data_IF_515990149483
#
_entry.id   IF_515990149483
#
_cell.length_a   1.000
_cell.length_b   1.000
_cell.length_c   1.000
_cell.angle_alpha   90.00
_cell.angle_beta   90.00
_cell.angle_gamma   90.00
#
_symmetry.space_group_name_H-M   'P 1'
#
loop_
_entity.id
_entity.type
_entity.pdbx_description
1 polymer ?
#
# COMPACT_ATOMS: atom_id res chain seq x y z
N UNK A 1 -20.21 -43.71 28.22
CA UNK A 1 -19.42 -44.36 27.69
C UNK A 1 -18.48 -42.74 28.00
N UNK A 2 -17.52 -42.81 28.46
CA UNK A 2 -16.48 -43.95 29.52
C UNK A 2 -15.47 -44.84 28.32
N UNK A 3 -13.94 -44.41 29.03
CA UNK A 3 -12.79 -44.33 27.47
C UNK A 3 -12.21 -43.07 27.75
N UNK A 4 -10.91 -42.77 28.75
CA UNK A 4 -10.09 -43.75 29.54
C UNK A 4 -8.76 -44.67 28.93
N UNK A 5 -7.83 -43.94 28.67
CA UNK A 5 -6.30 -44.44 28.71
C UNK A 5 -5.50 -43.41 29.79
N UNK A 6 -4.80 -42.77 31.07
CA UNK A 6 -4.05 -43.86 31.57
C UNK A 6 -2.31 -43.94 30.84
N UNK A 7 -1.86 -43.36 31.24
CA UNK A 7 -0.03 -44.12 31.95
C UNK A 7 0.88 -42.39 32.79
N UNK A 8 0.86 -42.41 33.98
CA UNK A 8 1.58 -42.90 34.56
C UNK A 8 2.93 -43.24 34.86
N UNK A 9 3.50 -42.87 35.69
CA UNK A 9 4.52 -43.39 36.32
C UNK A 9 4.91 -41.88 36.60
N UNK A 10 5.41 -42.10 38.05
CA UNK A 10 6.01 -41.27 39.22
C UNK A 10 7.44 -41.89 39.48
N UNK A 11 8.06 -41.23 40.61
CA UNK A 11 8.90 -41.47 41.85
C UNK A 11 10.49 -41.30 40.92
N UNK A 12 11.16 -40.44 41.63
CA UNK A 12 11.46 -40.01 43.52
C UNK A 12 12.70 -39.20 43.13
N UNK A 13 12.75 -38.06 43.77
CA UNK A 13 13.37 -37.66 44.71
C UNK A 13 14.61 -38.31 45.92
N UNK A 14 15.86 -37.74 45.38
CA UNK A 14 16.58 -37.95 46.55
C UNK A 14 17.85 -36.81 46.60
N UNK A 15 17.64 -36.07 47.75
CA UNK A 15 19.65 -35.04 48.20
C UNK A 15 20.45 -34.81 47.98
N UNK A 16 21.38 -34.41 48.26
CA UNK A 16 23.11 -34.25 48.00
C UNK A 16 23.77 -33.35 48.17
N UNK A 17 23.74 -32.55 49.21
CA UNK A 17 24.32 -31.09 49.41
C UNK A 17 25.71 -31.35 49.91
N UNK A 18 26.64 -30.44 49.94
CA UNK A 18 28.15 -29.56 49.62
C UNK A 18 28.99 -30.88 50.86
N UNK A 19 30.31 -30.20 50.98
CA UNK A 19 31.51 -29.37 50.16
C UNK A 19 33.22 -29.69 50.40
N UNK A 20 33.96 -28.86 50.14
CA UNK A 20 34.87 -28.53 50.36
C UNK A 20 36.15 -29.17 49.92
N UNK A 21 37.87 -28.58 49.94
CA UNK A 21 38.44 -28.03 49.47
C UNK A 21 40.14 -27.72 49.32
N UNK A 22 40.54 -27.07 48.65
CA UNK A 22 42.56 -26.78 48.76
C UNK A 22 43.17 -27.46 48.82
N UNK A 23 44.53 -26.92 48.02
CA UNK A 23 45.66 -26.95 48.09
C UNK A 23 46.32 -25.99 47.59
N UNK A 24 47.13 -25.30 48.75
CA UNK A 24 48.11 -24.30 48.49
C UNK A 24 49.21 -25.25 48.22
N UNK A 25 50.48 -24.10 47.40
CA UNK A 25 51.77 -24.39 47.61
C UNK A 25 52.37 -23.33 47.24
N UNK A 26 53.29 -22.50 47.99
CA UNK A 26 53.64 -21.52 48.17
C UNK A 26 55.24 -21.83 48.42
N UNK A 27 56.03 -21.27 47.59
CA UNK A 27 57.50 -20.96 47.34
C UNK A 27 58.12 -19.56 47.21
N UNK A 28 58.90 -19.09 47.87
CA UNK A 28 59.46 -17.51 48.10
C UNK A 28 60.49 -17.23 47.17
N UNK A 29 60.17 -15.52 47.50
CA UNK A 29 60.93 -14.50 46.52
C UNK A 29 62.38 -14.23 47.13
N UNK A 30 63.57 -14.50 46.09
CA UNK A 30 65.14 -13.74 46.73
C UNK A 30 64.79 -11.97 45.95
N UNK A 31 65.36 -10.72 46.52
CA UNK A 31 64.88 -9.46 47.02
C UNK A 31 65.48 -8.75 45.20
N UNK A 32 64.60 -7.90 45.09
CA UNK A 32 64.66 -6.40 45.08
C UNK A 32 65.95 -6.48 43.57
N UNK A 33 65.20 -6.15 42.38
CA UNK A 33 65.87 -5.10 41.31
C UNK A 33 65.44 -3.71 40.91
N UNK A 34 65.99 -3.04 40.44
CA UNK A 34 65.44 -1.62 40.46
C UNK A 34 64.40 -0.95 39.74
N UNK A 35 63.93 0.09 40.36
CA UNK A 35 62.61 0.81 39.93
C UNK A 35 62.51 0.95 38.41
N UNK A 36 61.54 0.63 37.39
CA UNK A 36 61.55 0.86 35.63
C UNK A 36 61.30 2.41 35.87
N UNK A 37 61.80 3.14 35.21
CA UNK A 37 61.70 4.59 34.76
C UNK A 37 59.88 4.68 34.46
N UNK A 38 59.23 5.70 34.60
CA UNK A 38 58.46 6.26 34.20
C UNK A 38 57.84 6.44 32.82
N UNK A 39 57.68 4.84 32.13
CA UNK A 39 57.41 5.29 30.76
C UNK A 39 55.97 6.20 30.76
N UNK A 40 56.43 7.10 29.80
CA UNK A 40 55.39 7.87 29.34
C UNK A 40 54.04 6.75 28.49
N UNK A 41 53.15 6.64 28.86
CA UNK A 41 51.88 6.51 28.33
C UNK A 41 50.71 7.64 27.27
N UNK A 42 51.75 6.93 25.76
CA UNK A 42 51.20 8.25 25.41
C UNK A 42 49.44 6.95 24.84
N UNK A 43 48.50 8.47 25.40
CA UNK A 43 47.43 7.65 24.81
C UNK A 43 47.05 7.93 23.28
N UNK A 44 47.11 6.90 22.54
CA UNK A 44 46.96 6.86 21.71
C UNK A 44 45.55 7.03 21.75
N UNK A 45 44.46 8.24 21.20
CA UNK A 45 43.00 8.22 21.03
C UNK A 45 43.10 7.28 20.18
N UNK A 46 41.61 6.93 20.20
CA UNK A 46 40.99 5.19 19.11
C UNK A 46 40.94 6.02 17.73
N UNK A 47 41.30 5.38 16.84
CA UNK A 47 41.12 6.41 15.66
C UNK A 47 39.79 6.17 15.12
N UNK A 48 38.99 7.62 14.14
CA UNK A 48 37.88 7.85 13.90
C UNK A 48 37.61 7.07 13.48
N UNK A 49 35.97 6.58 13.81
CA UNK A 49 35.60 5.23 13.11
C UNK A 49 35.57 5.70 11.42
N UNK A 50 36.19 4.26 10.87
CA UNK A 50 36.28 4.93 9.36
C UNK A 50 34.66 4.69 8.92
N UNK A 51 34.20 5.30 7.60
CA UNK A 51 32.73 5.80 7.66
C UNK A 51 32.64 4.30 6.31
N UNK A 52 31.74 3.45 7.40
CA UNK A 52 31.79 1.83 6.71
C UNK A 52 30.83 2.02 5.32
N UNK A 53 31.23 1.95 4.78
CA UNK A 53 30.40 2.35 3.31
C UNK A 53 29.70 0.83 3.27
N UNK A 54 28.42 0.86 3.40
CA UNK A 54 27.51 0.08 3.43
C UNK A 54 27.08 -0.21 1.88
N UNK A 55 27.81 -1.32 1.17
CA UNK A 55 27.09 -1.64 0.45
C UNK A 55 25.97 -2.71 0.19
N UNK A 56 25.39 -1.97 -0.63
CA UNK A 56 23.81 -2.60 -0.20
C UNK A 56 23.82 -4.20 -1.44
N UNK A 57 23.01 -4.88 -0.84
CA UNK A 57 22.45 -6.50 -1.30
C UNK A 57 22.52 -5.94 -2.97
N UNK A 58 22.86 -7.07 -3.69
CA UNK A 58 21.89 -7.30 -5.16
C UNK A 58 20.38 -7.63 -4.98
N UNK A 59 20.02 -8.41 -4.22
CA UNK A 59 18.60 -8.46 -4.39
C UNK A 59 17.94 -7.22 -4.10
N UNK A 60 18.43 -6.30 -2.73
CA UNK A 60 18.11 -4.86 -2.64
C UNK A 60 18.22 -4.27 -3.96
N UNK A 61 19.16 -4.13 -4.58
CA UNK A 61 19.34 -3.21 -5.91
C UNK A 61 18.44 -3.77 -7.03
N UNK A 62 18.03 -4.89 -7.35
CA UNK A 62 17.29 -5.46 -8.01
C UNK A 62 15.99 -5.56 -7.60
N UNK A 63 15.21 -5.21 -6.20
CA UNK A 63 14.08 -4.78 -6.08
C UNK A 63 13.74 -3.47 -6.50
N UNK A 64 14.75 -2.44 -6.08
CA UNK A 64 14.82 -0.71 -6.30
C UNK A 64 14.69 -0.83 -7.84
N UNK A 65 15.43 -1.68 -8.95
CA UNK A 65 15.23 -1.43 -9.88
C UNK A 65 14.18 -2.15 -11.01
N UNK A 66 13.45 -2.60 -10.68
CA UNK A 66 12.51 -3.27 -10.89
C UNK A 66 11.07 -2.55 -10.52
N UNK A 67 11.04 -1.67 -9.44
CA UNK A 67 10.22 -0.39 -8.85
C UNK A 67 10.15 0.32 -9.40
N UNK A 68 11.87 0.37 -10.12
CA UNK A 68 11.73 1.89 -11.15
C UNK A 68 11.00 1.91 -12.31
N UNK A 69 11.59 0.74 -13.27
CA UNK A 69 10.87 0.25 -14.62
C UNK A 69 9.60 -0.49 -14.57
N UNK A 70 8.61 -0.50 -13.58
CA UNK A 70 7.60 -1.00 -13.35
C UNK A 70 6.77 -1.20 -14.40
N UNK A 71 6.51 0.17 -15.67
CA UNK A 71 5.82 -0.21 -16.50
C UNK A 71 6.49 -1.06 -17.41
N UNK A 72 7.50 -0.75 -17.77
CA UNK A 72 8.54 -1.42 -18.85
C UNK A 72 8.90 -3.04 -18.45
N UNK A 73 8.64 -3.63 -16.94
CA UNK A 73 9.22 -5.02 -17.01
C UNK A 73 7.43 -5.12 -16.27
N UNK A 74 6.70 -5.79 -17.02
CA UNK A 74 5.07 -6.53 -16.60
C UNK A 74 5.42 -8.27 -15.95
N UNK A 75 6.55 -8.19 -15.20
CA UNK A 75 7.00 -9.60 -14.93
C UNK A 75 6.46 -10.01 -12.94
N UNK A 76 5.76 -8.76 -12.61
CA UNK A 76 5.31 -8.69 -11.15
C UNK A 76 4.78 -10.56 -11.24
N UNK A 77 4.37 -11.06 -11.99
CA UNK A 77 3.56 -11.83 -11.96
C UNK A 77 4.17 -13.41 -11.78
N UNK A 78 5.49 -12.84 -12.17
CA UNK A 78 6.77 -13.86 -12.61
C UNK A 78 7.57 -13.77 -11.31
N UNK A 79 7.85 -12.60 -10.73
CA UNK A 79 8.74 -12.73 -9.47
C UNK A 79 8.03 -13.19 -8.51
N UNK A 80 9.09 -14.39 -7.23
CA UNK A 80 8.90 -15.14 -6.47
C UNK A 80 8.20 -13.56 -5.15
N UNK A 81 7.24 -14.67 -4.75
CA UNK A 81 6.41 -13.50 -3.70
C UNK A 81 7.13 -12.80 -2.25
N UNK A 82 8.36 -13.74 -2.32
CA UNK A 82 8.97 -12.98 -0.88
C UNK A 82 9.91 -11.92 -1.27
N UNK A 83 9.92 -11.51 -2.45
CA UNK A 83 10.19 -10.30 -3.49
C UNK A 83 9.65 -9.52 -3.76
N UNK A 84 8.30 -9.57 -3.80
CA UNK A 84 6.88 -8.63 -3.73
C UNK A 84 6.75 -7.37 -2.83
N UNK A 85 7.21 -7.51 -1.66
CA UNK A 85 6.63 -6.70 -0.55
C UNK A 85 7.84 -5.63 -0.51
N UNK A 86 9.54 -5.51 -0.86
CA UNK A 86 9.80 -4.63 -0.86
C UNK A 86 10.17 -3.52 -2.36
N UNK A 87 9.47 -4.16 -3.59
CA UNK A 87 8.95 -3.82 -4.62
C UNK A 87 8.38 -2.72 -4.67
N UNK A 88 6.68 -3.38 -4.33
CA UNK A 88 5.40 -2.54 -3.63
C UNK A 88 5.53 -1.96 -2.86
N UNK A 89 6.33 -1.98 -1.61
CA UNK A 89 7.05 -0.82 -0.85
C UNK A 89 7.48 0.72 -1.17
N UNK A 90 8.04 0.10 -2.67
CA UNK A 90 8.84 1.49 -3.02
C UNK A 90 7.52 2.16 -4.39
N UNK A 91 6.54 1.44 -4.61
CA UNK A 91 5.58 1.72 -5.62
C UNK A 91 4.95 2.71 -4.81
N UNK A 92 3.82 4.06 -5.49
CA UNK A 92 2.99 5.01 -4.31
C UNK A 92 2.00 4.75 -5.88
N UNK A 93 0.94 3.99 -4.71
CA UNK A 93 -0.16 3.87 -5.66
C UNK A 93 -1.14 4.53 -6.03
N UNK A 94 -0.64 6.01 -5.74
CA UNK A 94 -1.26 7.28 -5.98
C UNK A 94 -0.71 7.43 -7.81
N UNK A 95 0.12 7.00 -8.18
CA UNK A 95 1.14 7.52 -9.03
C UNK A 95 0.84 6.42 -10.45
N UNK A 96 0.24 5.60 -10.20
CA UNK A 96 0.07 4.25 -11.00
C UNK A 96 -0.97 4.69 -11.92
N UNK A 97 -0.74 4.76 -13.97
CA UNK A 97 -1.60 4.37 -14.63
C UNK A 97 -2.17 2.94 -14.47
N UNK A 98 -3.62 3.19 -14.07
CA UNK A 98 -4.41 1.87 -13.57
C UNK A 98 -5.10 1.44 -14.96
N UNK A 99 -5.16 2.24 -16.00
CA UNK A 99 -5.91 1.09 -17.11
C UNK A 99 -4.68 0.07 -18.01
N UNK A 100 -3.28 1.06 -17.49
CA UNK A 100 -2.15 -0.14 -18.16
C UNK A 100 -2.31 -1.29 -17.37
N UNK A 101 -1.86 -1.19 -15.50
CA UNK A 101 -2.02 -2.07 -14.88
C UNK A 101 -3.37 -2.41 -14.54
N UNK A 102 -4.19 -2.39 -15.35
CA UNK A 102 -5.16 -3.12 -15.50
C UNK A 102 -5.60 -4.37 -16.50
N UNK A 103 -4.53 -4.08 -17.87
CA UNK A 103 -4.71 -4.96 -18.39
C UNK A 103 -3.32 -6.01 -18.31
N UNK A 104 -2.12 -5.79 -17.72
CA UNK A 104 -1.01 -6.56 -17.54
C UNK A 104 -0.90 -7.15 -16.50
N UNK A 105 -1.25 -6.56 -15.01
CA UNK A 105 -1.05 -7.50 -13.94
C UNK A 105 -2.37 -7.95 -13.68
N UNK A 106 -1.84 -9.50 -13.18
CA UNK A 106 -2.95 -9.91 -12.46
C UNK A 106 -2.70 -10.20 -10.75
N UNK A 107 -1.59 -10.40 -10.76
CA UNK A 107 -0.55 -10.56 -8.78
C UNK A 107 -1.84 -9.67 -7.81
N UNK A 108 -2.22 -10.30 -7.36
CA UNK A 108 -3.31 -10.09 -6.54
C UNK A 108 -2.23 -9.08 -5.17
N UNK A 109 -1.14 -9.85 -4.43
CA UNK A 109 -0.34 -8.68 -3.96
C UNK A 109 0.32 -7.35 -4.12
N UNK A 110 0.13 -7.09 -5.81
CA UNK A 110 -0.05 -5.89 -6.35
C UNK A 110 -1.07 -5.29 -6.12
N UNK A 111 -2.33 -5.44 -6.30
CA UNK A 111 -3.69 -5.26 -6.00
C UNK A 111 -3.79 -4.87 -4.53
N UNK A 112 -3.63 -5.69 -3.57
CA UNK A 112 -3.30 -5.53 -2.48
C UNK A 112 -2.61 -4.23 -1.64
N UNK A 113 -1.87 -4.08 -2.13
CA UNK A 113 -0.57 -2.62 -2.17
C UNK A 113 -1.17 -1.39 -2.37
N UNK A 114 -2.12 -1.31 -3.89
CA UNK A 114 -3.14 -0.76 -4.57
C UNK A 114 -4.29 -0.35 -4.09
N UNK A 115 -4.40 -1.19 -3.21
CA UNK A 115 -5.92 -0.99 -2.63
C UNK A 115 -5.83 -0.51 -0.82
N UNK A 116 -4.58 0.00 -0.41
CA UNK A 116 -4.14 0.10 0.73
C UNK A 116 -4.53 2.25 0.78
N UNK A 117 -4.81 2.16 -0.18
CA UNK A 117 -5.74 3.83 -0.14
C UNK A 117 -7.05 3.82 0.43
N UNK A 118 -7.56 2.49 0.34
CA UNK A 118 -9.23 2.35 0.45
C UNK A 118 -8.91 1.02 2.13
N UNK A 119 -8.15 1.91 3.45
CA UNK A 119 -7.82 1.14 4.65
C UNK A 119 -9.29 0.63 5.01
N UNK A 120 -10.37 1.33 4.61
CA UNK A 120 -11.73 0.66 5.29
C UNK A 120 -12.78 -0.16 4.69
N UNK A 121 -12.06 -0.64 3.69
CA UNK A 121 -12.76 -1.43 2.30
C UNK A 121 -12.60 -3.19 3.18
N UNK A 122 -13.24 -3.71 3.26
CA UNK A 122 -13.53 -5.27 3.42
C UNK A 122 -13.50 -6.30 1.80
N UNK A 123 -12.17 -6.85 1.61
CA UNK A 123 -11.88 -7.39 0.28
C UNK A 123 -13.65 -8.55 0.42
N UNK A 124 -13.72 -9.47 1.30
CA UNK A 124 -14.87 -10.07 1.28
C UNK A 124 -16.67 -9.77 0.58
N UNK A 125 -16.39 -8.22 0.49
CA UNK A 125 -17.65 -7.94 -0.37
C UNK A 125 -17.28 -7.78 -1.69
N UNK A 126 -15.86 -8.02 -2.22
CA UNK A 126 -15.18 -8.15 -3.50
C UNK A 126 -14.72 -9.18 -3.99
N UNK A 127 -15.79 -10.37 -3.81
CA UNK A 127 -15.37 -11.78 -4.21
C UNK A 127 -14.13 -12.28 -3.79
N UNK A 128 -13.56 -11.45 -2.51
CA UNK A 128 -12.25 -12.07 -2.10
C UNK A 128 -10.69 -11.67 -3.32
N UNK A 129 -11.05 -10.93 -4.30
CA UNK A 129 -10.22 -9.68 -5.29
C UNK A 129 -10.21 -8.68 -4.90
N UNK A 130 -8.57 -7.95 -4.40
CA UNK A 130 -8.15 -7.14 -4.66
C UNK A 130 -8.32 -6.15 -5.51
N UNK A 131 -7.91 -6.84 -7.15
CA UNK A 131 -7.98 -6.21 -8.11
C UNK A 131 -9.58 -5.73 -8.19
N UNK A 132 -10.68 -6.34 -7.79
CA UNK A 132 -11.95 -6.19 -7.94
C UNK A 132 -12.71 -5.53 -6.79
N UNK A 133 -12.36 -5.45 -5.75
CA UNK A 133 -12.01 -4.20 -4.25
C UNK A 133 -11.44 -2.90 -5.41
N UNK A 134 -10.42 -2.66 -6.04
CA UNK A 134 -10.14 -1.96 -5.99
C UNK A 134 -10.65 -0.94 -7.01
N UNK A 135 -10.64 -1.59 -8.06
CA UNK A 135 -11.53 -0.90 -9.28
C UNK A 135 -12.94 -0.57 -8.85
N UNK A 136 -13.39 -1.44 -7.83
CA UNK A 136 -15.41 -1.17 -7.65
C UNK A 136 -15.02 0.73 -6.81
N UNK A 137 -14.04 0.54 -5.61
CA UNK A 137 -13.56 1.45 -4.92
C UNK A 137 -13.32 3.16 -5.77
N UNK A 138 -12.57 2.62 -6.50
CA UNK A 138 -11.80 3.58 -7.40
C UNK A 138 -13.54 4.15 -8.45
N UNK A 139 -14.07 3.35 -9.28
CA UNK A 139 -15.24 4.27 -9.68
C UNK A 139 -16.32 4.67 -8.88
N UNK A 140 -16.24 3.90 -7.54
CA UNK A 140 -17.41 4.93 -6.60
C UNK A 140 -16.58 6.41 -6.65
N UNK A 141 -15.32 6.64 -5.96
CA UNK A 141 -15.12 8.01 -5.89
C UNK A 141 -15.32 8.57 -7.43
N UNK A 142 -14.67 7.70 -8.14
CA UNK A 142 -14.44 8.85 -9.65
C UNK A 142 -16.27 9.11 -10.26
N UNK A 143 -17.05 8.34 -9.91
CA UNK A 143 -18.68 9.16 -9.54
C UNK A 143 -19.31 9.93 -8.62
N UNK A 144 -18.78 9.91 -7.85
CA UNK A 144 -18.72 10.97 -6.56
C UNK A 144 -18.30 12.18 -6.46
N UNK A 145 -17.06 11.77 -6.76
CA UNK A 145 -16.21 13.30 -7.50
C UNK A 145 -16.22 14.07 -8.50
N UNK A 146 -17.16 13.38 -10.04
CA UNK A 146 -17.56 13.86 -11.07
C UNK A 146 -18.57 15.05 -10.70
N UNK A 147 -18.07 16.21 -11.71
CA UNK A 147 -18.69 17.28 -11.90
C UNK A 147 -19.14 18.31 -13.48
N UNK A 148 -20.08 18.20 -13.37
CA UNK A 148 -20.25 18.35 -15.27
C UNK A 148 -19.93 20.05 -15.64
N UNK A 149 -20.08 20.64 -14.39
CA UNK A 149 -19.95 22.68 -14.34
C UNK A 149 -18.10 22.60 -14.52
N UNK A 150 -17.62 21.82 -14.02
CA UNK A 150 -16.02 22.29 -14.01
C UNK A 150 -15.31 22.58 -15.53
N UNK A 151 -14.81 23.82 -15.61
CA UNK A 151 -14.21 24.09 -17.17
C UNK A 151 -13.18 23.09 -17.04
N UNK A 152 -12.94 22.20 -18.46
CA UNK A 152 -11.81 21.70 -18.84
C UNK A 152 -10.82 22.87 -19.31
N UNK A 153 -9.92 22.37 -18.27
CA UNK A 153 -8.76 23.65 -18.11
C UNK A 153 -8.06 23.24 -19.66
N UNK A 154 -8.56 24.54 -20.25
CA UNK A 154 -8.37 24.62 -21.75
C UNK A 154 -6.92 23.97 -22.20
N UNK A 155 -7.03 22.74 -22.79
CA UNK A 155 -5.98 21.72 -23.32
C UNK A 155 -4.67 23.31 -23.74
N UNK A 156 -3.50 22.78 -23.17
CA UNK A 156 -2.55 23.27 -23.54
C UNK A 156 -1.88 22.83 -24.55
N UNK A 157 -2.81 23.04 -25.76
CA UNK A 157 -1.91 22.50 -27.19
C UNK A 157 -0.34 22.86 -27.19
N UNK A 158 0.46 22.19 -27.32
CA UNK A 158 1.81 22.33 -27.36
C UNK A 158 2.47 21.69 -26.32
N UNK A 159 2.59 19.82 -26.08
CA UNK A 159 3.76 19.13 -26.36
C UNK A 159 3.22 17.93 -25.91
N UNK A 160 4.27 17.21 -26.85
CA UNK A 160 4.20 15.86 -26.81
C UNK A 160 4.79 15.49 -26.08
N UNK A 161 4.25 14.69 -25.03
CA UNK A 161 4.89 13.85 -23.42
C UNK A 161 3.36 12.64 -23.41
N UNK A 162 4.32 11.51 -24.13
CA UNK A 162 3.35 10.72 -23.38
C UNK A 162 3.00 10.14 -21.93
N UNK A 163 1.98 9.41 -21.67
CA UNK A 163 1.71 8.63 -20.34
C UNK A 163 0.74 9.54 -19.84
N UNK A 164 -0.54 9.12 -19.63
CA UNK A 164 -1.30 8.93 -19.09
C UNK A 164 -1.32 8.35 -17.74
N UNK A 165 -0.52 9.64 -16.90
CA UNK A 165 -0.93 9.27 -15.53
C UNK A 165 -2.11 9.65 -14.71
N UNK A 166 -3.00 8.52 -15.14
CA UNK A 166 -4.46 9.26 -14.34
C UNK A 166 -4.16 9.06 -12.44
N UNK A 167 -3.29 9.90 -12.02
CA UNK A 167 -3.54 9.96 -10.73
C UNK A 167 -4.33 10.22 -9.86
N UNK A 168 -4.98 9.64 -8.87
CA UNK A 168 -5.90 9.70 -7.51
C UNK A 168 -5.76 10.58 -7.32
N UNK A 169 -5.62 12.13 -8.07
CA UNK A 169 -5.64 13.69 -7.57
C UNK A 169 -7.29 14.60 -7.42
N UNK A 170 -7.54 14.81 -6.72
CA UNK A 170 -8.79 14.83 -6.11
C UNK A 170 -8.89 16.60 -6.60
N UNK A 171 -8.74 16.65 -8.31
CA UNK A 171 -9.30 17.76 -9.40
C UNK A 171 -10.61 17.06 -10.12
N UNK A 172 -11.33 18.06 -10.68
CA UNK A 172 -12.43 17.47 -11.58
C UNK A 172 -11.58 16.97 -12.34
N UNK A 173 -12.34 15.31 -12.71
CA UNK A 173 -11.80 14.48 -14.22
C UNK A 173 -12.85 15.05 -15.15
N UNK A 174 -12.49 14.92 -16.53
CA UNK A 174 -13.26 14.89 -17.57
C UNK A 174 -13.90 13.72 -17.69
N UNK A 175 -15.35 14.24 -18.52
CA UNK A 175 -16.09 12.80 -18.71
C UNK A 175 -15.58 12.21 -19.56
N UNK A 176 -14.35 12.14 -20.17
CA UNK A 176 -13.56 11.65 -21.16
C UNK A 176 -12.45 10.65 -20.50
N UNK A 177 -11.76 11.08 -19.54
CA UNK A 177 -11.40 10.26 -18.62
C UNK A 177 -11.99 9.46 -17.63
N UNK A 178 -13.27 9.83 -17.17
CA UNK A 178 -14.21 8.95 -16.53
C UNK A 178 -14.38 7.84 -17.63
N UNK A 179 -15.01 8.14 -18.65
CA UNK A 179 -15.47 6.95 -19.21
C UNK A 179 -14.32 5.99 -19.87
N UNK A 180 -12.80 6.75 -19.68
CA UNK A 180 -11.48 5.53 -20.15
C UNK A 180 -11.45 4.48 -19.04
N UNK A 181 -11.46 5.57 -17.70
CA UNK A 181 -11.19 4.58 -16.57
C UNK A 181 -12.02 3.38 -16.17
N UNK A 182 -13.40 4.07 -16.43
CA UNK A 182 -14.18 3.08 -16.82
C UNK A 182 -14.56 1.86 -17.37
N UNK A 183 -14.16 2.01 -18.57
CA UNK A 183 -13.55 0.99 -19.48
C UNK A 183 -12.57 -0.45 -19.13
N UNK A 184 -11.41 0.09 -18.70
CA UNK A 184 -10.62 -0.11 -17.96
C UNK A 184 -11.18 -1.21 -17.04
N UNK A 185 -11.65 -0.94 -16.37
CA UNK A 185 -12.61 -1.59 -14.76
C UNK A 185 -13.81 -2.61 -15.21
N UNK A 186 -14.42 -2.27 -16.71
CA UNK A 186 -15.63 -2.85 -16.73
C UNK A 186 -15.57 -4.12 -16.44
N UNK A 187 -14.31 -5.12 -16.97
CA UNK A 187 -14.12 -6.65 -16.48
C UNK A 187 -14.28 -7.17 -15.07
N UNK A 188 -13.70 -6.02 -14.19
CA UNK A 188 -13.73 -6.62 -12.58
C UNK A 188 -14.94 -6.35 -12.12
N UNK A 189 -15.91 -5.53 -12.17
CA UNK A 189 -16.45 -4.63 -11.72
C UNK A 189 -18.00 -5.69 -11.69
N UNK A 190 -18.12 -5.27 -10.39
CA UNK A 190 -19.65 -6.29 -10.28
C UNK A 190 -20.23 -6.02 -9.16
N UNK A 191 -20.27 -4.99 -8.50
CA UNK A 191 -20.80 -4.48 -7.55
C UNK A 191 -20.52 -2.67 -7.65
N UNK A 192 -21.79 -1.89 -7.71
CA UNK A 192 -20.83 -0.25 -7.66
C UNK A 192 -22.17 0.35 -6.74
N UNK A 193 -21.38 0.50 -5.47
CA UNK A 193 -22.25 1.48 -4.34
C UNK A 193 -21.43 2.88 -4.27
N UNK A 194 -22.96 3.62 -4.39
CA UNK A 194 -22.43 5.46 -4.59
C UNK A 194 -22.90 5.56 -3.00
N UNK A 195 -22.23 6.69 -2.46
CA UNK A 195 -23.18 7.17 -1.33
C UNK A 195 -23.78 8.27 -1.53
N UNK A 196 -22.84 9.06 -2.40
CA UNK A 196 -23.44 10.45 -2.96
C UNK A 196 -23.47 10.92 -4.04
N UNK A 197 -23.83 10.80 -4.66
CA UNK A 197 -23.51 11.15 -6.69
C UNK A 197 -24.62 12.43 -6.50
N UNK A 198 -23.47 13.73 -6.42
CA UNK A 198 -23.78 14.68 -6.39
C UNK A 198 -24.57 15.39 -7.91
N UNK A 199 -23.88 14.70 -9.24
CA UNK A 199 -24.06 14.86 -10.43
C UNK A 199 -24.86 14.76 -10.86
N UNK A 200 -25.89 14.87 -11.90
CA UNK A 200 -27.29 14.67 -12.79
C UNK A 200 -26.14 13.47 -14.45
N UNK A 201 -25.31 13.11 -13.27
CA UNK A 201 -24.51 11.83 -14.80
C UNK A 201 -25.52 10.65 -15.17
N UNK A 202 -25.84 11.27 -16.53
CA UNK A 202 -26.54 9.59 -17.10
C UNK A 202 -25.74 8.26 -17.08
N UNK A 203 -26.50 7.75 -15.83
CA UNK A 203 -25.74 6.44 -15.46
C UNK A 203 -26.43 5.06 -16.69
N UNK A 204 -27.35 5.54 -17.01
CA UNK A 204 -27.71 4.65 -18.16
C UNK A 204 -26.66 4.48 -18.99
N UNK A 205 -25.91 5.50 -19.49
CA UNK A 205 -24.90 5.21 -20.62
C UNK A 205 -23.52 4.63 -20.07
N UNK A 206 -23.10 4.96 -18.59
CA UNK A 206 -22.51 4.19 -17.96
C UNK A 206 -22.22 3.04 -17.42
N UNK A 207 -23.89 2.57 -17.16
CA UNK A 207 -24.07 1.22 -16.36
C UNK A 207 -24.12 0.39 -17.61
N UNK A 208 -24.23 0.43 -18.74
CA UNK A 208 -24.46 -0.34 -20.11
C UNK A 208 -23.34 -1.20 -20.74
N UNK A 209 -22.07 -0.57 -20.24
CA UNK A 209 -21.04 -1.46 -20.37
C UNK A 209 -20.19 -2.53 -19.09
N UNK A 210 -20.75 -2.18 -17.96
CA UNK A 210 -20.72 -3.51 -16.65
C UNK A 210 -21.37 -4.47 -17.31
N UNK A 211 -20.81 -5.70 -17.63
CA UNK A 211 -21.22 -6.86 -18.10
C UNK A 211 -21.38 -7.39 -17.06
N UNK A 212 -20.57 -7.83 -16.32
CA UNK A 212 -20.14 -8.57 -14.59
C UNK A 212 -21.19 -7.52 -13.67
N UNK A 213 -21.80 -6.84 -13.56
CA UNK A 213 -22.39 -6.10 -13.06
C UNK A 213 -24.11 -6.94 -12.50
N UNK A 214 -24.20 -6.89 -11.01
CA UNK A 214 -25.07 -7.71 -10.35
C UNK A 214 -25.50 -6.64 -9.41
N UNK A 215 -25.29 -5.69 -8.72
CA UNK A 215 -25.82 -4.76 -7.88
C UNK A 215 -25.23 -3.61 -8.07
N UNK A 216 -26.18 -2.76 -7.70
CA UNK A 216 -26.41 -1.19 -7.91
C UNK A 216 -26.85 -0.80 -6.87
N UNK A 217 -25.96 0.40 -5.91
CA UNK A 217 -26.73 0.80 -5.14
C UNK A 217 -26.55 2.36 -5.16
N UNK A 218 -27.16 3.40 -5.53
CA UNK A 218 -26.83 4.39 -5.58
C UNK A 218 -28.00 5.42 -5.00
N UNK A 219 -27.01 6.44 -3.89
CA UNK A 219 -27.76 7.64 -3.31
C UNK A 219 -27.77 8.86 -4.14
N UNK A 220 -28.59 9.12 -4.46
CA UNK A 220 -28.81 10.67 -5.20
C UNK A 220 -28.59 11.84 -4.47
N UNK A 221 -28.15 12.82 -4.54
CA UNK A 221 -27.99 13.89 -3.88
C UNK A 221 -27.24 13.74 -2.39
N UNK A 222 -27.14 14.94 -1.75
CA UNK A 222 -25.96 14.92 -0.58
C UNK A 222 -26.71 14.86 0.66
N UNK A 223 -26.54 14.12 1.55
CA UNK A 223 -27.88 13.99 2.57
C UNK A 223 -28.04 15.00 3.78
N UNK A 224 -26.62 15.38 3.56
CA UNK A 224 -26.00 16.35 4.69
C UNK A 224 -25.57 17.78 4.06
N UNK A 225 -26.64 18.47 3.57
CA UNK A 225 -25.79 19.41 2.95
C UNK A 225 -26.23 20.70 3.94
N UNK A 226 -27.32 20.10 5.13
CA UNK A 226 -28.02 21.58 5.97
C UNK A 226 -28.48 23.18 4.65
N UNK A 227 -27.80 24.35 5.83
CA UNK A 227 -27.53 25.34 4.63
C UNK A 227 -26.72 25.74 3.99
N UNK A 228 -25.32 24.68 3.75
CA UNK A 228 -24.31 24.88 3.00
C UNK A 228 -24.70 24.15 1.54
N UNK A 229 -26.06 24.44 1.35
CA UNK A 229 -26.23 24.13 -0.34
C UNK A 229 -25.79 25.22 -1.10
N UNK A 230 -24.82 24.76 -1.88
CA UNK A 230 -24.52 25.11 -3.16
C UNK A 230 -25.21 24.70 -4.66
N UNK A 231 -26.12 25.36 -5.19
CA UNK A 231 -26.77 24.80 -6.59
C UNK A 231 -25.32 24.29 -7.75
N UNK A 232 -24.48 24.68 -7.75
CA UNK A 232 -23.28 25.07 -8.60
C UNK A 232 -22.76 23.17 -8.73
N UNK A 233 -22.73 22.56 -7.54
CA UNK A 233 -22.38 21.14 -7.13
C UNK A 233 -22.98 19.72 -7.99
N UNK A 234 -24.54 20.61 -8.14
CA UNK A 234 -25.76 20.14 -8.46
C UNK A 234 -25.55 20.19 -10.27
N UNK A 235 -25.15 21.09 -10.79
CA UNK A 235 -25.23 21.16 -12.22
C UNK A 235 -26.59 21.82 -12.05
N UNK A 236 -26.85 22.69 -11.28
CA UNK A 236 -28.15 23.39 -11.68
C UNK A 236 -27.44 24.79 -11.97
N UNK A 237 -27.77 25.91 -12.76
CA UNK A 237 -27.87 27.00 -13.29
C UNK A 237 -28.39 27.75 -12.38
N UNK A 238 -27.87 28.85 -11.99
CA UNK A 238 -28.97 30.08 -11.14
C UNK A 238 -30.09 30.58 -11.83
N UNK A 239 -30.28 30.38 -13.43
CA UNK A 239 -31.35 31.04 -14.71
C UNK A 239 -32.33 29.53 -14.54
N UNK A 240 -31.96 28.63 -13.43
CA UNK A 240 -32.99 27.23 -13.96
C UNK A 240 -34.41 27.15 -12.67
N UNK A 241 -33.81 28.26 -11.78
CA UNK A 241 -34.63 28.60 -10.42
C UNK A 241 -35.57 29.51 -10.42
N UNK A 242 -34.94 30.39 -11.41
CA UNK A 242 -36.25 31.52 -11.98
C UNK A 242 -36.80 31.50 -13.02
N UNK A 243 -37.39 30.04 -13.39
CA UNK A 243 -38.43 30.09 -14.85
C UNK A 243 -39.84 29.94 -13.98
N UNK A 244 -39.97 30.56 -12.57
CA UNK A 244 -41.66 30.00 -11.97
C UNK A 244 -42.33 31.76 -12.32
#
# INVERSE_FOLDING_TARGET
RDEKEELGSSLNLSDGDTPAPTVQQELALPPSSPPPQPTTAVVVAPPPPTPTHHIPRLDHLCCLAISAQFYESNILDEIPGHYLPPILSNIDPLTINIRDAAQFITSEPFWAHMSTVYPLADIRHHGSSYKRLYFEMMIRDRLESYHPSSPTPLSRSGSRSGIGATTHTQGNITKQELMTDLDAARPYVHTIKVIELRSHLNLGAILRGFYNLTTVDIVYGAPNLGMAYDPDEFGMKGGDALGL
#
